data_IF_774058304263
#
_entry.id   IF_774058304263
#
_cell.length_a   1.000
_cell.length_b   1.000
_cell.length_c   1.000
_cell.angle_alpha   90.00
_cell.angle_beta   90.00
_cell.angle_gamma   90.00
#
_symmetry.space_group_name_H-M   'P 1'
#
loop_
_entity.id
_entity.type
_entity.pdbx_description
1 polymer ?
#
# COMPACT_ATOMS: atom_id res chain seq x y z
N UNK A 1 19.52 -25.51 22.48
CA UNK A 1 18.55 -24.48 22.14
C UNK A 1 18.73 -23.19 21.07
N UNK A 2 18.16 -23.85 19.88
CA UNK A 2 18.57 -22.56 18.67
C UNK A 2 17.18 -22.09 19.01
N UNK A 3 17.16 -20.56 19.21
CA UNK A 3 16.29 -19.66 19.56
C UNK A 3 15.90 -19.37 18.06
N UNK A 4 14.22 -20.17 17.20
CA UNK A 4 14.17 -19.96 16.52
C UNK A 4 13.55 -18.07 15.96
N UNK A 5 14.43 -17.91 14.91
CA UNK A 5 13.95 -16.09 14.66
C UNK A 5 12.89 -16.27 13.56
N UNK A 6 11.84 -16.19 13.86
CA UNK A 6 10.51 -16.10 13.18
C UNK A 6 10.69 -14.78 13.26
N UNK A 7 11.05 -14.29 12.01
CA UNK A 7 10.53 -12.69 11.91
C UNK A 7 9.21 -12.57 10.73
N UNK A 8 8.14 -12.41 12.06
CA UNK A 8 7.27 -11.83 11.18
C UNK A 8 6.94 -9.96 12.13
N UNK A 9 6.75 -9.10 11.14
CA UNK A 9 6.46 -7.98 11.70
C UNK A 9 5.16 -7.28 11.54
N UNK A 10 5.00 -6.68 12.65
CA UNK A 10 3.56 -6.13 12.90
C UNK A 10 4.07 -4.62 12.83
N UNK A 11 3.32 -3.84 12.11
CA UNK A 11 2.90 -2.69 11.78
C UNK A 11 2.11 -1.96 12.06
N UNK A 12 2.17 -1.19 13.09
CA UNK A 12 0.61 -0.53 13.39
C UNK A 12 0.57 1.23 13.38
N UNK A 13 0.16 1.35 12.79
CA UNK A 13 0.00 2.51 11.39
C UNK A 13 -1.54 3.86 12.02
N UNK A 14 -1.14 5.10 12.89
CA UNK A 14 -2.33 5.50 13.00
C UNK A 14 -2.09 6.91 12.26
N UNK A 15 -3.34 7.64 11.42
CA UNK A 15 -2.55 8.78 10.76
C UNK A 15 -4.24 9.55 11.85
N UNK A 16 -3.66 10.52 11.91
CA UNK A 16 -4.27 11.75 12.18
C UNK A 16 -4.08 13.53 11.83
N UNK A 17 -5.36 13.90 11.30
CA UNK A 17 -4.90 14.83 10.17
C UNK A 17 -4.20 16.27 11.71
N UNK A 18 -2.94 16.29 11.49
CA UNK A 18 -2.28 17.77 12.61
C UNK A 18 -0.49 17.83 11.79
N UNK A 19 -0.41 19.11 12.05
CA UNK A 19 1.13 19.45 11.68
C UNK A 19 1.55 19.35 10.34
N UNK A 20 1.45 18.25 9.76
CA UNK A 20 2.35 18.48 7.97
C UNK A 20 1.68 18.94 7.11
N UNK A 21 0.45 18.91 7.44
CA UNK A 21 -1.17 19.91 6.15
C UNK A 21 -0.61 21.60 6.19
N UNK A 22 -0.15 21.75 7.16
CA UNK A 22 -0.12 23.31 6.68
C UNK A 22 0.96 23.57 6.02
N UNK A 23 1.10 23.37 4.62
CA UNK A 23 1.85 24.15 3.20
C UNK A 23 0.87 25.36 2.73
N UNK A 24 1.03 26.38 3.53
CA UNK A 24 0.67 27.86 3.05
C UNK A 24 -0.40 27.96 1.93
N UNK A 25 -1.62 27.99 2.48
CA UNK A 25 -2.38 28.92 1.64
C UNK A 25 -2.35 30.44 1.17
N UNK A 26 -1.76 30.75 0.37
CA UNK A 26 -1.91 31.96 -0.15
C UNK A 26 -3.46 32.89 0.06
N UNK A 27 -4.12 33.50 0.87
CA UNK A 27 -4.33 34.03 1.00
C UNK A 27 -5.22 34.90 -0.47
N UNK A 28 -5.79 34.18 -1.39
CA UNK A 28 -6.29 34.80 -2.60
C UNK A 28 -7.69 35.48 -2.53
N UNK A 29 -7.73 36.88 -2.91
CA UNK A 29 -8.75 38.33 -3.10
C UNK A 29 -9.23 37.13 -4.01
N UNK A 30 -10.63 37.78 -4.21
CA UNK A 30 -11.85 37.74 -5.26
C UNK A 30 -11.63 38.45 -6.18
N UNK A 31 -11.30 37.32 -7.61
CA UNK A 31 -12.48 37.86 -9.00
C UNK A 31 -11.60 36.69 -10.31
N UNK A 32 -13.52 36.61 -10.37
CA UNK A 32 -13.40 35.86 -12.11
C UNK A 32 -12.68 34.81 -12.58
N UNK A 33 -12.86 33.55 -12.67
CA UNK A 33 -12.96 32.88 -14.04
C UNK A 33 -13.16 31.23 -13.41
N UNK A 34 -14.33 30.78 -13.48
CA UNK A 34 -14.40 29.26 -13.29
C UNK A 34 -13.51 28.56 -14.57
N UNK A 35 -12.27 27.90 -14.36
CA UNK A 35 -11.82 27.54 -14.90
C UNK A 35 -11.91 26.07 -14.44
N UNK A 36 -11.93 24.99 -15.02
CA UNK A 36 -11.94 22.97 -14.87
C UNK A 36 -10.76 22.98 -13.94
N UNK A 37 -11.22 22.08 -12.85
CA UNK A 37 -10.60 22.12 -11.98
C UNK A 37 -9.68 21.41 -11.73
N UNK A 38 -8.04 22.17 -11.73
CA UNK A 38 -7.09 21.26 -11.01
C UNK A 38 -7.09 19.98 -10.14
N UNK A 39 -6.84 18.98 -10.40
CA UNK A 39 -6.43 17.69 -9.76
C UNK A 39 -5.60 18.01 -8.92
N UNK A 40 -5.97 18.75 -7.37
CA UNK A 40 -5.26 18.82 -6.49
C UNK A 40 -4.26 17.71 -6.68
N UNK A 41 -2.38 17.96 -6.74
CA UNK A 41 -2.45 16.98 -7.03
C UNK A 41 -1.84 16.47 -4.88
N UNK A 42 -2.73 15.46 -4.21
CA UNK A 42 -2.55 15.42 -3.44
C UNK A 42 -1.49 14.55 -3.38
N UNK A 43 -0.77 14.88 -2.10
CA UNK A 43 0.91 14.26 -1.65
C UNK A 43 0.05 13.02 -0.88
N UNK A 44 0.91 12.09 -1.36
CA UNK A 44 0.06 10.71 -0.84
C UNK A 44 0.58 10.79 0.64
N UNK A 45 0.32 10.78 1.61
CA UNK A 45 0.59 9.89 2.85
C UNK A 45 1.48 8.56 3.07
N UNK A 46 1.09 7.74 2.62
CA UNK A 46 2.38 6.97 2.08
C UNK A 46 2.30 6.83 0.51
N UNK A 47 3.69 6.80 0.17
CA UNK A 47 3.60 6.87 -1.54
C UNK A 47 3.48 5.21 -2.05
N UNK A 48 3.45 5.43 -3.46
CA UNK A 48 2.61 3.99 -3.59
C UNK A 48 4.22 3.07 -3.56
N UNK A 49 3.98 1.56 -3.29
CA UNK A 49 5.07 1.00 -3.08
C UNK A 49 3.97 -0.64 -3.17
N UNK A 50 5.04 -1.59 -3.21
CA UNK A 50 4.90 -2.72 -2.87
C UNK A 50 5.10 -3.20 -1.17
N UNK A 51 4.79 -4.65 -1.02
CA UNK A 51 4.97 -5.07 0.14
C UNK A 51 6.39 -5.94 -0.07
N UNK A 52 7.34 -6.03 0.83
CA UNK A 52 8.20 -6.71 1.07
C UNK A 52 7.78 -8.19 1.72
N UNK A 53 7.77 -9.45 0.85
CA UNK A 53 7.53 -10.65 1.46
C UNK A 53 6.34 -11.39 0.89
N UNK A 54 6.24 -12.45 1.24
CA UNK A 54 4.59 -13.34 0.03
C UNK A 54 3.65 -12.59 0.45
N UNK A 55 2.73 -12.51 1.32
CA UNK A 55 1.53 -11.72 1.12
C UNK A 55 1.45 -10.72 2.99
N UNK A 56 0.73 -9.84 2.21
CA UNK A 56 0.20 -8.95 3.29
C UNK A 56 -1.38 -8.76 4.10
N UNK A 57 -1.20 -9.29 5.68
CA UNK A 57 -2.89 -8.90 5.82
C UNK A 57 -2.80 -7.88 6.84
N UNK A 58 -3.79 -7.11 6.36
CA UNK A 58 -4.29 -5.71 6.93
C UNK A 58 -5.41 -5.67 7.46
N UNK A 59 -5.82 -5.18 8.62
CA UNK A 59 -6.92 -4.98 9.18
C UNK A 59 -7.02 -3.18 9.28
N UNK A 60 -7.97 -2.68 8.68
CA UNK A 60 -8.03 -1.31 9.74
C UNK A 60 -9.64 -0.78 9.43
N UNK A 61 -9.52 0.43 10.58
CA UNK A 61 -11.54 0.85 10.65
C UNK A 61 -12.01 1.05 9.28
N UNK A 62 -13.06 0.17 9.17
CA UNK A 62 -14.53 0.15 8.35
C UNK A 62 -15.05 1.67 8.21
N UNK A 63 -15.41 2.34 6.98
CA UNK A 63 -15.73 3.31 6.88
C UNK A 63 -14.87 5.27 6.67
N UNK A 64 -15.73 5.62 6.79
CA UNK A 64 -14.91 7.31 6.24
C UNK A 64 -14.22 7.48 7.55
N UNK A 65 -12.63 7.83 6.90
CA UNK A 65 -11.63 8.26 8.21
C UNK A 65 -10.99 9.48 7.22
N UNK A 66 -10.06 10.11 7.70
CA UNK A 66 -8.78 10.90 7.07
C UNK A 66 -8.17 10.74 6.05
N UNK A 67 -7.90 9.18 5.86
CA UNK A 67 -7.26 8.49 4.85
C UNK A 67 -7.61 7.34 4.23
N UNK A 68 -7.13 7.30 3.04
CA UNK A 68 -7.91 6.36 1.93
C UNK A 68 -6.71 5.33 1.72
N UNK A 69 -7.06 4.15 1.69
CA UNK A 69 -5.92 2.43 0.94
C UNK A 69 -7.05 2.61 -0.88
N UNK A 70 -5.94 2.61 -1.45
CA UNK A 70 -5.80 2.87 -2.94
C UNK A 70 -4.95 1.89 -3.19
N UNK A 71 -5.35 0.98 -4.59
CA UNK A 71 -4.39 -0.15 -5.64
C UNK A 71 -4.41 0.27 -6.44
N UNK A 72 -3.32 0.28 -7.00
CA UNK A 72 -2.92 0.31 -8.52
C UNK A 72 -4.16 -0.56 -9.22
N UNK A 73 -4.64 0.19 -10.10
CA UNK A 73 -5.74 -1.06 -11.48
C UNK A 73 -4.91 -1.23 -12.41
N UNK A 74 -4.07 -2.26 -13.30
CA UNK A 74 -3.64 -2.65 -14.00
C UNK A 74 -5.10 -2.26 -14.97
N UNK A 75 -4.00 -1.50 -16.16
CA UNK A 75 -5.30 -0.62 -16.64
C UNK A 75 -5.63 -1.54 -17.87
N UNK A 76 -7.07 -1.67 -18.05
CA UNK A 76 -8.27 -2.47 -18.46
C UNK A 76 -7.67 -2.07 -20.06
N UNK A 77 -7.35 -2.94 -20.87
CA UNK A 77 -6.83 -3.32 -22.18
C UNK A 77 -8.05 -2.49 -23.25
N UNK A 78 -9.35 -2.45 -23.01
CA UNK A 78 -10.28 -1.46 -23.34
C UNK A 78 -10.64 -0.09 -23.16
N UNK A 79 -9.71 0.95 -22.19
CA UNK A 79 -9.62 2.24 -22.14
C UNK A 79 -8.95 2.78 -23.15
N UNK A 80 -9.80 3.02 -24.47
CA UNK A 80 -9.28 3.80 -25.77
C UNK A 80 -8.71 5.07 -24.93
N UNK A 81 -8.24 5.27 -24.23
CA UNK A 81 -7.58 6.45 -24.08
C UNK A 81 -6.44 6.21 -23.74
N UNK A 82 -5.47 6.39 -24.73
CA UNK A 82 -3.74 5.97 -24.63
C UNK A 82 -2.94 7.90 -23.97
N UNK A 83 -3.37 7.76 -22.19
CA UNK A 83 -2.97 8.61 -21.61
C UNK A 83 -1.88 7.76 -20.81
N UNK A 84 -0.80 8.30 -20.11
CA UNK A 84 -0.31 7.79 -18.87
C UNK A 84 -0.89 7.95 -17.33
N UNK A 85 -2.60 8.28 -17.65
CA UNK A 85 -3.28 8.32 -16.04
C UNK A 85 -3.23 7.08 -15.66
N UNK A 86 -2.38 6.78 -14.56
CA UNK A 86 -2.84 5.48 -13.82
C UNK A 86 -3.84 5.71 -12.86
N UNK A 87 -4.53 4.16 -13.09
CA UNK A 87 -6.05 4.22 -12.78
C UNK A 87 -5.67 3.64 -11.60
N UNK A 88 -6.29 4.11 -10.01
CA UNK A 88 -6.12 3.72 -8.55
C UNK A 88 -7.39 3.91 -7.98
N UNK A 89 -7.56 2.75 -7.57
CA UNK A 89 -8.97 2.20 -6.70
C UNK A 89 -8.98 2.60 -5.57
N UNK A 90 -10.23 3.13 -4.98
CA UNK A 90 -10.13 2.77 -3.60
C UNK A 90 -10.79 1.62 -2.65
N UNK A 91 -9.76 1.02 -1.82
CA UNK A 91 -10.48 -0.10 -1.27
C UNK A 91 -11.19 0.43 0.01
N UNK A 92 -12.65 -0.32 -0.61
CA UNK A 92 -13.88 0.31 0.77
C UNK A 92 -14.10 -1.14 1.24
N UNK A 93 -13.70 -1.43 2.37
CA UNK A 93 -14.64 -2.41 2.95
C UNK A 93 -16.32 -2.40 3.07
N UNK A 94 -17.07 -3.21 2.85
CA UNK A 94 -18.18 -3.78 3.55
C UNK A 94 -18.71 -2.82 4.48
N UNK A 95 -19.83 -2.05 4.29
CA UNK A 95 -20.62 -1.41 5.80
C UNK A 95 -20.60 -3.14 6.65
N UNK A 96 -20.21 -3.05 7.95
CA UNK A 96 -20.60 -3.45 9.35
C UNK A 96 -22.03 -3.88 9.58
N UNK A 97 -22.40 -5.25 9.10
CA UNK A 97 -24.13 -5.06 8.86
C UNK A 97 -24.70 -5.48 10.33
N UNK A 98 -24.23 -6.17 11.03
CA UNK A 98 -24.61 -6.66 12.09
C UNK A 98 -23.34 -6.62 13.54
N UNK A 99 -23.69 -7.13 14.95
CA UNK A 99 -22.90 -7.32 16.00
C UNK A 99 -22.21 -8.50 15.92
N UNK A 100 -22.32 -10.00 14.86
CA UNK A 100 -21.49 -11.06 14.52
C UNK A 100 -20.51 -11.15 13.57
N UNK A 101 -20.38 -10.35 12.39
CA UNK A 101 -19.83 -10.02 11.69
C UNK A 101 -18.43 -10.04 12.27
N UNK A 102 -17.40 -10.82 12.04
CA UNK A 102 -16.13 -10.81 12.30
C UNK A 102 -15.11 -9.26 11.55
N UNK A 103 -14.02 -9.46 12.01
CA UNK A 103 -13.14 -8.06 11.06
C UNK A 103 -13.00 -8.52 9.93
N UNK A 104 -12.96 -7.22 8.83
CA UNK A 104 -12.70 -7.90 7.84
C UNK A 104 -11.05 -7.65 7.55
N UNK A 105 -10.73 -8.76 6.70
CA UNK A 105 -9.18 -8.72 6.75
C UNK A 105 -8.85 -8.54 5.28
N UNK A 106 -7.78 -7.41 4.68
CA UNK A 106 -7.70 -7.46 3.16
C UNK A 106 -6.29 -7.91 2.96
N UNK A 107 -6.23 -8.68 2.15
CA UNK A 107 -4.95 -9.98 1.98
C UNK A 107 -4.35 -9.40 0.61
N UNK A 108 -3.30 -8.91 0.68
CA UNK A 108 -2.19 -8.36 -0.76
C UNK A 108 -1.41 -9.55 -1.08
N UNK A 109 -0.79 -9.46 -2.26
CA UNK A 109 0.14 -10.13 -3.01
C UNK A 109 1.92 -9.45 -2.56
N UNK A 110 2.74 -9.76 -2.15
CA UNK A 110 3.79 -9.18 -1.89
C UNK A 110 4.97 -10.06 -3.06
N UNK A 111 5.80 -9.31 -2.86
CA UNK A 111 7.03 -8.85 -4.02
C UNK A 111 7.56 -10.69 -3.72
N UNK A 112 8.06 -11.23 -2.74
CA UNK A 112 8.42 -12.59 -2.72
C UNK A 112 7.86 -13.46 -3.66
N UNK A 113 6.19 -13.40 -3.35
CA UNK A 113 5.43 -14.30 -3.77
C UNK A 113 5.14 -14.01 -5.43
N UNK A 114 5.16 -12.66 -6.03
CA UNK A 114 5.25 -12.58 -7.14
C UNK A 114 6.58 -13.00 -7.74
N UNK A 115 7.65 -12.34 -7.55
CA UNK A 115 8.94 -13.20 -7.92
C UNK A 115 8.99 -14.89 -8.25
N UNK A 116 8.43 -15.33 -7.36
CA UNK A 116 8.16 -17.04 -7.21
C UNK A 116 7.16 -17.48 -7.93
N UNK A 117 6.44 -16.93 -8.07
CA UNK A 117 5.49 -17.41 -9.23
C UNK A 117 5.63 -17.04 -10.82
N UNK A 118 6.81 -16.33 -10.96
CA UNK A 118 7.36 -15.73 -12.52
C UNK A 118 6.43 -14.29 -12.91
N UNK A 119 5.41 -13.83 -12.12
CA UNK A 119 5.02 -12.63 -11.88
C UNK A 119 3.71 -12.77 -12.62
N UNK A 120 3.57 -14.14 -12.51
CA UNK A 120 1.84 -15.09 -12.38
C UNK A 120 0.88 -14.15 -11.86
N UNK A 121 1.32 -14.41 -10.35
CA UNK A 121 0.89 -12.91 -9.14
C UNK A 121 1.52 -11.83 -8.80
N UNK A 122 0.55 -10.74 -9.71
CA UNK A 122 1.82 -9.82 -9.55
C UNK A 122 1.85 -9.03 -8.31
N UNK A 123 2.32 -8.47 -7.62
CA UNK A 123 2.77 -7.96 -6.49
C UNK A 123 1.46 -6.68 -6.02
N UNK A 124 1.01 -6.45 -5.56
CA UNK A 124 -0.23 -5.16 -5.21
C UNK A 124 0.50 -3.92 -5.07
N UNK A 125 0.76 -2.94 -5.62
CA UNK A 125 1.36 -1.54 -5.50
C UNK A 125 -0.10 -0.74 -5.47
N UNK A 126 0.13 -0.44 -4.01
CA UNK A 126 -0.82 0.52 -3.03
C UNK A 126 -0.26 1.79 -2.85
N UNK A 127 -0.90 2.26 -1.83
CA UNK A 127 -1.25 3.85 -1.55
C UNK A 127 -1.62 4.27 0.00
N UNK A 128 -1.34 5.24 0.36
CA UNK A 128 -2.54 5.69 1.13
C UNK A 128 -2.39 7.33 0.83
N UNK A 129 -3.56 7.70 0.75
CA UNK A 129 -4.11 9.37 0.64
C UNK A 129 -4.85 10.40 1.25
N UNK A 130 -4.54 11.23 1.52
CA UNK A 130 -5.82 12.02 2.30
C UNK A 130 -7.12 12.05 2.17
N UNK A 131 -7.86 11.37 2.63
CA UNK A 131 -9.55 11.93 2.32
C UNK A 131 -9.74 13.53 3.08
N UNK A 132 -10.03 14.15 2.36
CA UNK A 132 -10.10 15.90 2.91
C UNK A 132 -11.74 16.11 3.41
N UNK A 133 -12.53 15.20 3.15
CA UNK A 133 -13.78 15.27 3.60
C UNK A 133 -13.51 14.65 4.99
N UNK A 134 -13.10 13.95 5.28
CA UNK A 134 -13.56 13.28 6.38
C UNK A 134 -12.22 13.67 7.91
N UNK A 135 -12.48 13.52 8.66
CA UNK A 135 -11.04 14.18 10.00
C UNK A 135 -11.12 13.06 11.14
N UNK A 136 -12.13 12.07 11.24
CA UNK A 136 -11.86 10.72 11.82
C UNK A 136 -10.26 10.14 11.46
N UNK A 137 -9.37 10.02 12.98
CA UNK A 137 -8.67 9.07 12.88
C UNK A 137 -8.34 7.78 11.75
N UNK A 138 -7.86 6.76 11.29
CA UNK A 138 -7.85 6.06 10.86
C UNK A 138 -6.37 5.09 11.77
N UNK A 139 -6.76 3.84 12.31
CA UNK A 139 -5.95 2.81 12.64
C UNK A 139 -5.91 1.82 12.01
N UNK A 140 -4.64 1.52 11.32
CA UNK A 140 -4.11 -0.01 10.53
C UNK A 140 -3.19 -0.59 10.69
N UNK A 141 -3.36 -1.97 10.98
CA UNK A 141 -2.92 -2.73 11.31
C UNK A 141 -2.03 -4.14 10.08
N UNK A 142 -1.21 -3.90 9.69
CA UNK A 142 -0.40 -4.64 8.32
C UNK A 142 0.70 -6.04 8.90
N UNK A 143 0.36 -6.97 8.57
CA UNK A 143 0.69 -8.19 8.86
C UNK A 143 1.68 -8.43 8.20
N UNK A 144 2.80 -8.48 7.88
CA UNK A 144 3.46 -9.35 6.94
C UNK A 144 4.45 -10.20 7.27
N UNK A 145 3.95 -11.56 6.16
CA UNK A 145 4.30 -12.81 6.12
C UNK A 145 5.40 -13.26 5.15
N UNK A 146 6.12 -13.45 5.76
CA UNK A 146 7.55 -14.02 5.39
C UNK A 146 7.87 -15.69 5.37
N UNK A 147 8.58 -15.67 4.96
CA UNK A 147 9.65 -17.48 4.91
C UNK A 147 10.49 -17.78 6.13
N UNK A 148 10.58 -18.51 6.17
CA UNK A 148 12.13 -19.00 7.76
C UNK A 148 13.48 -18.40 6.72
N UNK A 149 14.34 -17.56 7.21
CA UNK A 149 15.39 -16.71 6.89
C UNK A 149 16.26 -17.69 6.26
N UNK A 150 16.34 -18.95 6.80
CA UNK A 150 16.99 -20.00 6.15
C UNK A 150 16.59 -20.90 5.02
N UNK A 151 15.59 -20.67 4.68
CA UNK A 151 14.59 -21.16 3.03
C UNK A 151 15.18 -20.52 1.67
N UNK A 152 15.80 -21.50 1.46
CA UNK A 152 16.34 -21.13 -0.03
C UNK A 152 15.15 -20.54 -1.14
N UNK A 153 15.67 -19.91 -2.16
CA UNK A 153 14.55 -19.43 -2.92
C UNK A 153 14.93 -19.94 -4.26
N UNK A 154 14.56 -20.09 -5.08
CA UNK A 154 14.65 -20.36 -6.70
C UNK A 154 13.60 -19.66 -7.61
N UNK A 155 13.90 -18.80 -8.03
CA UNK A 155 13.17 -17.71 -9.11
C UNK A 155 13.21 -18.51 -10.41
N UNK A 156 12.14 -18.07 -11.08
CA UNK A 156 11.74 -18.74 -12.48
C UNK A 156 12.59 -18.27 -13.35
N UNK A 157 13.62 -18.57 -14.33
CA UNK A 157 14.12 -18.00 -15.21
C UNK A 157 15.73 -17.40 -14.76
N UNK A 158 15.87 -17.42 -13.25
CA UNK A 158 17.09 -17.60 -12.59
C UNK A 158 18.01 -18.91 -12.52
N UNK A 159 19.50 -18.76 -12.70
CA UNK A 159 20.44 -19.69 -12.31
C UNK A 159 20.76 -19.05 -11.09
N UNK A 160 20.23 -19.92 -10.35
CA UNK A 160 20.82 -19.42 -8.71
C UNK A 160 19.58 -19.70 -7.60
N UNK A 161 20.01 -19.94 -6.20
CA UNK A 161 19.71 -20.06 -4.85
C UNK A 161 20.05 -18.95 -4.11
N UNK A 162 18.70 -18.29 -3.49
CA UNK A 162 18.98 -17.25 -2.77
C UNK A 162 18.54 -17.42 -1.04
N UNK A 163 19.01 -17.36 -0.33
CA UNK A 163 18.34 -17.68 1.49
C UNK A 163 17.56 -16.39 1.28
N UNK A 164 16.14 -16.54 1.67
CA UNK A 164 15.28 -15.55 1.94
C UNK A 164 15.84 -13.94 2.51
N UNK A 165 16.35 -14.39 3.56
CA UNK A 165 16.83 -13.36 4.55
C UNK A 165 17.50 -12.89 3.52
N UNK A 166 18.77 -12.93 2.97
CA UNK A 166 19.37 -12.24 1.96
C UNK A 166 18.80 -11.63 0.83
N UNK A 167 17.61 -12.56 0.46
CA UNK A 167 16.62 -11.96 -0.64
C UNK A 167 15.71 -10.60 0.04
N UNK A 168 15.41 -10.76 1.09
CA UNK A 168 14.62 -10.08 2.05
C UNK A 168 15.22 -9.01 2.76
N UNK A 169 16.94 -8.58 2.78
CA UNK A 169 17.36 -7.56 2.90
C UNK A 169 17.40 -6.67 2.01
N UNK A 170 17.75 -7.12 0.78
CA UNK A 170 18.61 -6.83 -0.23
C UNK A 170 17.25 -6.41 -0.89
N UNK A 171 15.84 -6.34 -0.88
CA UNK A 171 14.24 -6.09 -1.07
C UNK A 171 14.28 -4.68 -0.53
N UNK A 172 14.30 -4.82 1.02
CA UNK A 172 13.91 -3.55 1.93
C UNK A 172 15.16 -2.76 1.68
N UNK A 173 16.12 -2.70 1.21
CA UNK A 173 17.07 -1.68 0.96
C UNK A 173 16.77 -1.04 -0.52
N UNK A 174 16.84 -1.89 -1.38
CA UNK A 174 16.02 -1.44 -2.72
C UNK A 174 14.59 -0.63 -2.26
N UNK A 175 13.47 -1.12 -1.97
CA UNK A 175 12.59 0.23 -1.10
C UNK A 175 13.08 1.34 -0.38
N UNK A 176 14.11 1.16 0.45
CA UNK A 176 13.85 2.52 0.99
C UNK A 176 15.03 3.05 0.31
N UNK A 177 15.83 2.93 -0.86
CA UNK A 177 16.77 3.78 -1.64
C UNK A 177 15.60 4.87 -2.46
N UNK A 178 14.12 4.52 -2.64
CA UNK A 178 13.40 5.11 -3.83
C UNK A 178 12.26 6.20 -2.74
N UNK A 179 12.54 6.07 -1.28
CA UNK A 179 11.63 6.68 -0.48
C UNK A 179 12.58 7.90 -0.07
N UNK A 180 13.75 8.34 -0.50
CA UNK A 180 14.46 9.76 -0.29
C UNK A 180 14.29 10.86 -1.45
#
# INVERSE_FOLDING_TARGET
NSANNDSSILTLLGYKRGSRHKTNQPRKNNNHKAKKGNRSNTRPLVAAHTDVGVITILAFDPGDSCATLQRRCHGHPNSGNDGPDEEWMNIELPPHDGEDSGPYLVVNIGDCFSELSGGILPSTIHRVVPNRNCHMPRSCLAFFVGLEPTTELTFPGTQGVILYEEWRKQRIARAAAVAV
#
